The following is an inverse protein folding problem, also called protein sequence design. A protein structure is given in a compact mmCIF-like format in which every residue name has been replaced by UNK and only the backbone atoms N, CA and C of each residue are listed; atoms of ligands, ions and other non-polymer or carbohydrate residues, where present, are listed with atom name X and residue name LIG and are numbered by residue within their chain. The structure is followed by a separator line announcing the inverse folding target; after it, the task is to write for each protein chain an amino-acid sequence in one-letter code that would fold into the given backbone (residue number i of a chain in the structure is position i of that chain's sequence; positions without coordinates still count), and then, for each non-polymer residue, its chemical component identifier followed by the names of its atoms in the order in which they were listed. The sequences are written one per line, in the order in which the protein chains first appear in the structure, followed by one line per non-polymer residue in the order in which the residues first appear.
data_IF_709042338665
#
_entry.id   IF_709042338665
#
_cell.length_a   1.000
_cell.length_b   1.000
_cell.length_c   1.000
_cell.angle_alpha   90.00
_cell.angle_beta   90.00
_cell.angle_gamma   90.00
#
_symmetry.space_group_name_H-M   'P 1'
#
loop_
_entity.id
_entity.type
_entity.pdbx_description
1 polymer ?
#
# COMPACT_ATOMS: atom_id res chain seq x y z
N UNK A 1 10.04 29.95 11.58
CA UNK A 1 10.10 29.10 12.59
C UNK A 1 9.84 27.69 12.46
N UNK A 2 9.47 26.84 11.24
CA UNK A 2 9.13 25.68 10.59
C UNK A 2 9.21 25.97 9.50
N UNK A 3 9.83 24.50 8.53
CA UNK A 3 9.41 24.51 7.28
C UNK A 3 8.41 23.70 6.76
N UNK A 4 7.54 23.73 6.03
CA UNK A 4 6.43 22.62 5.61
C UNK A 4 6.96 22.24 3.95
N UNK A 5 6.79 20.99 4.17
CA UNK A 5 7.64 20.33 2.99
C UNK A 5 6.49 19.29 1.78
N UNK A 6 6.37 19.99 0.75
CA UNK A 6 5.01 19.14 -0.31
C UNK A 6 6.00 19.07 -1.58
N UNK A 7 7.05 18.38 -1.44
CA UNK A 7 7.60 18.22 -2.82
C UNK A 7 7.13 17.01 -3.39
N UNK A 8 7.18 17.01 -4.76
CA UNK A 8 6.71 15.61 -5.47
C UNK A 8 8.04 15.18 -5.91
N UNK A 9 9.09 15.09 -5.59
CA UNK A 9 10.15 14.22 -5.72
C UNK A 9 11.30 13.67 -4.59
N UNK A 10 12.13 12.71 -4.96
CA UNK A 10 12.75 12.24 -3.52
C UNK A 10 13.70 12.78 -3.20
N UNK A 11 14.69 13.28 -4.05
CA UNK A 11 15.87 14.37 -4.10
C UNK A 11 15.40 15.39 -3.49
N UNK A 12 14.63 15.92 -3.41
CA UNK A 12 14.27 17.29 -3.53
C UNK A 12 13.57 17.47 -1.90
N UNK A 13 13.04 16.23 -1.40
CA UNK A 13 12.80 16.03 -0.14
C UNK A 13 14.20 16.11 0.29
N UNK A 14 15.10 15.18 0.15
CA UNK A 14 16.18 14.81 0.68
C UNK A 14 17.39 15.82 1.22
N UNK A 15 17.18 16.65 0.09
CA UNK A 15 17.95 18.08 0.27
C UNK A 15 17.56 19.12 0.72
N UNK A 16 16.43 19.01 0.99
CA UNK A 16 15.51 19.98 1.91
C UNK A 16 15.45 19.40 3.40
N UNK A 17 15.56 17.81 3.65
CA UNK A 17 16.04 17.50 4.97
C UNK A 17 17.10 17.98 5.68
N UNK A 18 18.12 18.21 4.54
CA UNK A 18 19.92 18.00 5.15
C UNK A 18 19.36 19.73 5.55
N UNK A 19 19.08 20.87 4.67
CA UNK A 19 19.08 22.04 4.90
C UNK A 19 18.25 22.26 6.25
N UNK A 20 17.15 21.49 6.64
CA UNK A 20 16.83 21.90 7.77
C UNK A 20 17.22 21.22 9.09
N UNK A 21 17.90 20.10 8.98
CA UNK A 21 18.78 19.72 9.94
C UNK A 21 19.65 20.97 10.34
N UNK A 22 20.85 21.03 9.12
CA UNK A 22 21.94 21.80 8.80
C UNK A 22 21.47 23.41 10.03
N UNK A 23 19.99 23.95 9.67
CA UNK A 23 19.43 24.95 10.11
C UNK A 23 18.96 24.82 11.18
N UNK A 24 18.94 23.69 12.04
CA UNK A 24 18.45 23.33 13.03
C UNK A 24 16.27 23.81 13.25
N UNK A 25 16.09 23.70 11.97
CA UNK A 25 14.77 24.02 12.02
C UNK A 25 13.52 22.77 11.79
N UNK A 26 12.58 22.64 12.27
CA UNK A 26 11.67 21.66 12.50
C UNK A 26 11.15 21.63 10.93
N UNK A 27 10.85 20.66 10.60
CA UNK A 27 10.48 20.48 9.07
C UNK A 27 8.74 18.92 9.32
N UNK A 28 7.23 20.18 8.73
CA UNK A 28 6.46 18.60 8.92
C UNK A 28 6.56 18.39 6.58
N UNK A 29 7.05 17.31 6.51
CA UNK A 29 6.81 16.85 5.10
C UNK A 29 5.32 16.19 5.05
N UNK A 30 5.12 16.26 3.81
CA UNK A 30 3.62 15.33 3.09
C UNK A 30 3.97 15.18 1.53
N UNK A 31 3.53 13.77 1.59
CA UNK A 31 3.21 13.35 0.40
C UNK A 31 2.21 12.94 -0.03
N UNK A 32 1.49 12.44 -1.11
CA UNK A 32 0.22 11.97 -1.41
C UNK A 32 0.54 11.26 -3.01
N UNK A 33 0.14 9.94 -3.26
CA UNK A 33 -0.18 8.74 -4.28
C UNK A 33 -1.85 8.57 -4.57
N UNK A 34 -2.28 8.95 -5.39
CA UNK A 34 -3.69 8.33 -5.40
C UNK A 34 -4.37 8.71 -4.44
N UNK A 35 -4.89 7.30 -3.66
CA UNK A 35 -5.55 7.49 -2.64
C UNK A 35 -4.74 7.07 -1.48
N UNK A 36 -3.76 7.60 -1.47
CA UNK A 36 -2.55 7.11 0.03
C UNK A 36 -2.46 8.50 0.10
N UNK A 37 -1.59 9.20 0.90
CA UNK A 37 -1.00 10.18 1.55
C UNK A 37 0.03 10.24 3.17
N UNK A 38 0.85 10.62 3.68
CA UNK A 38 1.33 10.60 4.60
C UNK A 38 1.89 12.15 5.03
N UNK A 39 2.18 12.56 6.62
CA UNK A 39 2.95 13.51 7.54
C UNK A 39 3.31 13.01 7.93
N UNK A 40 4.74 13.60 7.80
CA UNK A 40 5.99 13.26 9.10
C UNK A 40 6.23 14.67 9.38
N UNK A 41 6.49 14.62 10.85
CA UNK A 41 7.16 15.49 11.55
C UNK A 41 8.53 15.65 12.25
N UNK A 42 9.65 15.95 11.41
CA UNK A 42 11.03 16.05 11.36
C UNK A 42 11.24 17.46 12.99
N UNK A 43 11.87 16.76 13.66
CA UNK A 43 11.92 17.92 14.76
C UNK A 43 14.33 17.37 14.78
N UNK A 44 14.92 18.50 14.22
CA UNK A 44 16.22 17.89 14.39
C UNK A 44 16.74 18.36 15.84
N UNK A 45 17.91 17.60 16.33
CA UNK A 45 18.04 17.48 17.57
C UNK A 45 18.76 18.86 17.71
N UNK A 46 19.03 19.75 18.95
CA UNK A 46 19.18 20.85 19.35
C UNK A 46 18.54 21.99 18.56
N UNK A 47 17.32 21.65 18.31
CA UNK A 47 16.24 22.30 17.37
C UNK A 47 15.26 23.34 18.35
N UNK A 48 15.24 23.05 19.88
CA UNK A 48 14.59 23.82 20.87
C UNK A 48 13.23 23.52 21.11
N UNK A 49 12.70 22.46 20.36
CA UNK A 49 11.52 21.79 20.75
C UNK A 49 11.60 20.58 21.30
N UNK A 50 10.57 21.16 22.60
CA UNK A 50 9.77 19.72 23.05
C UNK A 50 8.36 19.53 22.65
N UNK A 51 8.16 18.30 21.96
CA UNK A 51 7.30 18.10 21.17
C UNK A 51 6.47 16.66 21.88
N UNK A 52 7.11 15.85 22.57
CA UNK A 52 7.00 14.60 22.85
C UNK A 52 6.72 14.49 24.05
N UNK A 53 5.66 13.97 24.77
CA UNK A 53 5.11 13.89 25.87
C UNK A 53 6.52 13.16 26.87
N UNK A 54 6.92 13.88 28.22
CA UNK A 54 7.77 13.03 28.56
C UNK A 54 7.75 11.58 29.56
N UNK A 55 6.51 11.77 30.31
CA UNK A 55 6.07 10.66 30.95
C UNK A 55 5.09 9.37 29.85
N UNK A 56 4.99 9.94 29.04
CA UNK A 56 4.79 8.45 27.86
C UNK A 56 6.47 7.94 27.52
N UNK A 57 7.48 9.06 27.29
CA UNK A 57 8.42 8.09 26.71
C UNK A 57 8.81 7.67 27.59
N UNK A 58 9.04 8.30 29.36
CA UNK A 58 9.77 7.45 30.15
C UNK A 58 9.08 6.23 30.27
N UNK A 59 7.55 6.17 30.38
CA UNK A 59 6.74 4.49 30.43
C UNK A 59 7.26 3.61 29.50
N UNK A 60 7.75 4.18 28.18
CA UNK A 60 8.46 3.12 27.28
C UNK A 60 9.81 2.45 27.42
N UNK A 61 10.47 3.74 28.20
CA UNK A 61 11.64 3.40 28.54
C UNK A 61 11.71 2.24 29.51
N UNK A 62 10.90 2.49 30.62
CA UNK A 62 10.42 1.83 31.51
C UNK A 62 10.16 0.33 31.11
N UNK A 63 9.37 0.22 30.39
CA UNK A 63 8.75 -1.31 30.07
C UNK A 63 10.11 -1.97 29.22
N UNK A 64 11.14 -1.47 28.37
CA UNK A 64 11.42 -1.82 27.72
C UNK A 64 12.98 -2.76 28.69
N UNK A 65 13.33 -1.41 30.13
CA UNK A 65 14.08 -1.45 30.78
C UNK A 65 13.59 -2.80 31.82
N UNK A 66 12.29 -3.06 32.02
CA UNK A 66 12.18 -3.98 33.18
C UNK A 66 12.66 -5.21 32.68
N UNK A 67 12.60 -5.89 31.36
CA UNK A 67 13.42 -6.97 31.05
C UNK A 67 14.74 -7.00 31.32
N UNK A 68 15.85 -6.25 32.16
CA UNK A 68 17.01 -6.09 32.34
C UNK A 68 16.93 -6.03 34.12
N UNK A 69 16.01 -6.37 34.44
CA UNK A 69 15.94 -6.11 35.97
C UNK A 69 15.44 -7.71 36.15
N UNK A 70 16.12 -8.61 37.11
CA UNK A 70 15.71 -9.61 37.69
C UNK A 70 15.28 -9.58 38.96
N UNK A 71 14.06 -9.94 38.74
CA UNK A 71 12.94 -9.14 39.68
C UNK A 71 11.58 -10.48 40.09
N UNK A 72 12.30 -11.43 40.94
CA UNK A 72 11.37 -12.73 41.25
C UNK A 72 9.66 -12.26 41.63
N UNK A 73 9.67 -11.54 42.62
CA UNK A 73 7.92 -10.95 42.65
C UNK A 73 7.10 -10.70 41.41
N UNK A 74 7.61 -9.77 40.60
CA UNK A 74 7.02 -9.37 39.15
C UNK A 74 6.82 -10.66 38.43
N UNK A 75 7.80 -11.58 38.23
CA UNK A 75 8.12 -12.72 37.69
C UNK A 75 6.87 -13.36 38.15
N UNK A 76 6.68 -14.16 39.36
CA UNK A 76 5.83 -14.65 39.82
C UNK A 76 4.43 -13.80 39.99
N UNK A 77 4.12 -12.41 40.18
CA UNK A 77 2.84 -11.93 39.79
C UNK A 77 2.57 -11.90 38.07
N UNK A 78 3.29 -11.87 37.52
CA UNK A 78 2.54 -12.31 35.81
C UNK A 78 2.27 -13.69 36.07
N UNK A 79 3.05 -14.35 36.37
CA UNK A 79 2.78 -15.76 36.48
C UNK A 79 1.41 -16.22 36.50
N UNK A 80 0.82 -15.71 38.12
CA UNK A 80 -0.33 -15.44 38.66
C UNK A 80 -1.29 -14.73 37.96
N UNK A 81 -0.66 -13.78 37.35
CA UNK A 81 -1.95 -13.34 35.84
C UNK A 81 -2.13 -14.23 34.92
N UNK A 82 -1.14 -14.93 33.98
CA UNK A 82 -1.15 -15.99 33.44
C UNK A 82 -2.58 -16.76 33.66
N UNK A 83 -1.84 -17.60 35.00
CA UNK A 83 -3.15 -18.63 35.36
C UNK A 83 -4.47 -17.65 35.84
N UNK A 84 -4.69 -16.80 36.20
CA UNK A 84 -6.00 -15.69 36.11
C UNK A 84 -6.40 -15.94 34.71
N UNK A 85 -5.60 -15.51 33.86
CA UNK A 85 -6.28 -15.34 32.36
C UNK A 85 -6.79 -16.48 31.87
N UNK A 86 -6.05 -17.82 32.45
CA UNK A 86 -6.29 -18.78 31.98
C UNK A 86 -8.09 -19.32 32.62
N UNK A 87 -8.14 -18.94 33.44
CA UNK A 87 -9.07 -19.47 34.44
C UNK A 87 -10.54 -18.71 34.11
N UNK A 88 -10.21 -16.96 33.66
CA UNK A 88 -11.40 -16.43 33.01
C UNK A 88 -11.74 -16.85 31.82
N UNK A 89 -10.69 -17.59 30.39
CA UNK A 89 -11.00 -18.07 29.51
C UNK A 89 -11.86 -19.36 29.54
N UNK A 90 -11.30 -19.87 30.45
CA UNK A 90 -12.32 -21.35 31.24
C UNK A 90 -13.90 -21.11 31.35
N UNK A 91 -14.01 -20.22 32.31
CA UNK A 91 -14.95 -19.50 32.90
C UNK A 91 -15.86 -19.41 31.64
N UNK A 92 -15.56 -18.29 30.55
CA UNK A 92 -16.24 -17.87 29.32
C UNK A 92 -16.62 -19.54 28.90
N UNK A 93 -15.73 -20.07 28.75
CA UNK A 93 -16.40 -21.06 27.62
C UNK A 93 -17.37 -22.55 28.65
N UNK A 94 -16.89 -22.59 29.36
CA UNK A 94 -17.92 -23.68 30.67
C UNK A 94 -19.00 -22.79 30.74
N UNK A 95 -18.87 -21.19 31.23
CA UNK A 95 -20.22 -21.05 31.99
C UNK A 95 -21.21 -20.43 30.83
N UNK A 96 -20.14 -18.87 30.57
CA UNK A 96 -20.75 -17.88 29.69
C UNK A 96 -21.63 -18.35 28.43
N UNK A 97 -20.69 -19.41 27.73
CA UNK A 97 -21.05 -19.80 26.25
C UNK A 97 -22.14 -20.73 26.06
N UNK A 98 -22.61 -21.45 27.19
CA UNK A 98 -24.22 -22.19 27.70
C UNK A 98 -24.98 -21.66 27.11
N UNK A 99 -24.69 -20.39 27.99
CA UNK A 99 -26.00 -19.53 28.21
C UNK A 99 -25.99 -18.57 26.85
N UNK A 100 -25.00 -17.90 26.38
CA UNK A 100 -24.84 -17.08 25.31
C UNK A 100 -25.71 -18.25 24.11
N UNK A 101 -25.07 -19.14 23.62
CA UNK A 101 -25.81 -19.98 22.74
C UNK A 101 -27.51 -20.01 23.06
N UNK A 102 -27.78 -20.51 24.49
CA UNK A 102 -29.18 -19.82 24.65
C UNK A 102 -30.22 -18.99 24.23
N UNK A 103 -29.63 -17.65 24.42
CA UNK A 103 -29.70 -16.26 23.91
C UNK A 103 -29.86 -15.97 22.73
N UNK A 104 -28.58 -16.66 22.04
CA UNK A 104 -28.51 -16.74 20.78
C UNK A 104 -29.64 -17.75 19.73
N UNK A 105 -29.86 -18.43 20.20
CA UNK A 105 -31.10 -18.98 20.02
C UNK A 105 -32.59 -18.25 19.98
N UNK A 106 -32.95 -17.40 20.88
CA UNK A 106 -34.06 -16.67 21.01
C UNK A 106 -33.74 -15.77 20.29
N UNK A 107 -32.93 -14.73 20.19
CA UNK A 107 -32.61 -13.74 19.09
C UNK A 107 -32.76 -14.35 17.69
N UNK A 108 -32.23 -15.18 17.40
CA UNK A 108 -32.36 -15.83 15.80
C UNK A 108 -33.91 -16.25 15.77
N UNK A 109 -34.77 -16.69 16.42
CA UNK A 109 -36.24 -16.71 16.28
C UNK A 109 -37.35 -14.91 15.91
N UNK A 110 -36.60 -14.11 16.95
CA UNK A 110 -37.27 -12.85 16.64
C UNK A 110 -36.44 -11.73 15.49
N UNK A 111 -35.64 -12.39 14.98
CA UNK A 111 -34.42 -11.57 14.46
C UNK A 111 -34.84 -10.95 13.10
N UNK A 112 -35.77 -11.82 12.41
CA UNK A 112 -35.93 -10.71 11.06
C UNK A 112 -36.88 -10.39 11.31
N UNK A 113 -37.73 -10.06 12.47
CA UNK A 113 -39.43 -9.69 12.49
C UNK A 113 -38.82 -8.11 12.82
N UNK A 114 -37.97 -8.09 13.82
CA UNK A 114 -37.74 -6.64 14.89
C UNK A 114 -36.44 -6.60 14.76
N UNK A 115 -35.36 -7.12 14.06
CA UNK A 115 -33.93 -6.38 13.74
C UNK A 115 -33.82 -5.92 12.71
N UNK A 116 -33.80 -6.76 11.92
CA UNK A 116 -33.32 -7.04 10.31
C UNK A 116 -33.24 -5.80 9.36
N UNK A 117 -34.71 -5.25 9.61
CA UNK A 117 -34.76 -3.59 8.64
C UNK A 117 -33.89 -2.49 9.49
N UNK A 118 -33.30 -2.85 10.36
CA UNK A 118 -32.55 -1.82 11.01
C UNK A 118 -30.62 -2.08 11.20
N UNK A 119 -30.73 -3.57 10.79
CA UNK A 119 -29.49 -4.01 10.71
C UNK A 119 -28.94 -4.97 9.70
N UNK A 120 -29.74 -5.20 8.89
CA UNK A 120 -29.27 -6.07 7.55
C UNK A 120 -29.32 -5.46 6.46
N UNK A 121 -29.76 -3.49 6.59
CA UNK A 121 -30.25 -2.97 5.16
C UNK A 121 -29.35 -1.79 5.31
N UNK A 122 -28.30 -1.84 6.19
CA UNK A 122 -27.65 -0.82 6.31
C UNK A 122 -26.08 -1.53 6.26
N UNK A 123 -24.97 -0.68 5.24
CA UNK A 123 -23.81 -1.36 5.25
C UNK A 123 -23.03 0.07 5.63
N UNK A 124 -21.62 -0.76 6.28
CA UNK A 124 -20.32 0.22 6.47
C UNK A 124 -19.92 1.12 5.30
N UNK A 125 -19.84 2.50 5.32
CA UNK A 125 -19.98 3.43 3.47
C UNK A 125 -18.00 2.75 3.44
N UNK A 126 -18.00 3.09 1.94
CA UNK A 126 -16.68 2.80 1.96
C UNK A 126 -15.30 3.20 3.13
N UNK A 127 -15.40 4.59 3.50
CA UNK A 127 -14.74 4.95 4.79
C UNK A 127 -14.43 4.47 6.09
N UNK A 128 -15.63 3.38 5.86
CA UNK A 128 -15.57 2.35 7.21
C UNK A 128 -14.80 1.27 6.83
N UNK A 129 -14.78 1.00 5.66
CA UNK A 129 -14.24 -0.60 5.25
C UNK A 129 -12.55 -0.43 4.88
N UNK A 130 -12.49 0.92 4.21
CA UNK A 130 -11.03 0.83 3.83
C UNK A 130 -10.18 2.27 4.63
N UNK A 131 -9.85 1.94 5.53
CA UNK A 131 -9.67 3.17 6.51
C UNK A 131 -8.04 3.66 6.36
N UNK A 132 -7.25 2.39 5.24
CA UNK A 132 -5.99 2.86 4.96
C UNK A 132 -5.40 2.25 3.68
N UNK A 133 -4.86 2.70 2.54
CA UNK A 133 -5.32 2.28 0.96
C UNK A 133 -3.78 1.36 0.77
N UNK A 134 -4.01 1.06 -0.51
CA UNK A 134 -3.11 0.03 -0.36
C UNK A 134 -2.11 0.45 -1.41
N UNK A 135 -0.74 0.11 -1.21
CA UNK A 135 0.56 0.08 -1.50
C UNK A 135 0.91 0.35 -3.32
N UNK A 136 1.85 1.15 -3.31
CA UNK A 136 2.11 1.91 -4.63
C UNK A 136 3.22 0.78 -5.80
N UNK A 137 2.52 0.79 -6.56
CA UNK A 137 2.56 -0.32 -7.51
C UNK A 137 4.10 0.46 -8.46
N UNK A 138 5.03 1.36 -8.42
CA UNK A 138 5.68 2.12 -9.04
C UNK A 138 7.33 1.84 -8.59
N UNK A 139 7.54 0.51 -8.40
CA UNK A 139 8.70 -0.07 -7.71
C UNK A 139 9.36 -1.67 -7.94
N UNK A 140 9.85 -1.23 -9.85
CA UNK A 140 10.45 -2.00 -10.81
C UNK A 140 12.07 -1.93 -10.77
N UNK A 141 11.91 -3.34 -10.21
CA UNK A 141 14.10 -3.73 -9.93
C UNK A 141 14.48 -3.93 -11.48
N UNK A 142 15.66 -3.19 -11.52
CA UNK A 142 16.18 -2.85 -12.80
C UNK A 142 16.99 -3.80 -13.49
N UNK A 143 16.98 -5.59 -13.00
CA UNK A 143 16.98 -6.22 -13.71
C UNK A 143 16.64 -6.76 -14.68
N UNK A 144 15.21 -6.17 -14.25
CA UNK A 144 13.75 -6.15 -15.36
C UNK A 144 13.48 -5.45 -16.15
N UNK A 145 13.96 -4.30 -16.47
CA UNK A 145 14.55 -3.40 -17.35
C UNK A 145 14.63 -4.21 -18.53
N UNK A 146 16.56 -4.67 -17.92
CA UNK A 146 17.21 -5.61 -18.97
C UNK A 146 16.75 -6.97 -19.73
N UNK A 147 15.86 -7.59 -18.67
CA UNK A 147 15.69 -8.63 -18.71
C UNK A 147 14.11 -9.28 -19.23
N UNK A 148 13.69 -10.15 -19.05
CA UNK A 148 12.07 -10.54 -19.33
C UNK A 148 11.21 -9.73 -18.63
N UNK A 149 10.22 -8.92 -19.16
CA UNK A 149 9.01 -8.20 -18.51
C UNK A 149 8.01 -9.34 -17.47
N UNK A 150 7.80 -9.09 -16.52
CA UNK A 150 7.13 -10.25 -15.74
C UNK A 150 5.70 -9.55 -15.61
N UNK A 151 5.17 -7.89 -15.98
CA UNK A 151 4.34 -7.91 -16.02
C UNK A 151 3.72 -7.19 -16.86
N UNK A 152 3.00 -5.98 -16.79
CA UNK A 152 2.37 -5.27 -17.89
C UNK A 152 3.27 -4.10 -18.06
N UNK A 153 3.62 -3.16 -17.48
CA UNK A 153 4.22 -2.60 -17.31
C UNK A 153 5.38 -2.69 -17.54
N UNK A 154 6.35 -3.45 -17.13
CA UNK A 154 7.80 -4.05 -17.48
C UNK A 154 7.75 -3.87 -18.95
N UNK A 155 6.77 -4.38 -19.73
CA UNK A 155 6.40 -4.56 -21.26
C UNK A 155 6.73 -3.00 -21.99
N UNK A 156 6.39 -2.34 -21.45
CA UNK A 156 6.45 -0.68 -21.40
C UNK A 156 7.82 -0.47 -21.53
N UNK A 157 8.08 -0.06 -20.32
CA UNK A 157 9.82 0.28 -20.12
C UNK A 157 10.90 -0.73 -21.07
N UNK A 158 10.56 -1.73 -21.16
CA UNK A 158 11.21 -2.32 -22.08
C UNK A 158 11.44 -2.30 -23.79
N UNK A 159 10.00 -1.54 -23.83
CA UNK A 159 9.48 -1.07 -25.54
C UNK A 159 10.05 0.39 -25.29
N UNK A 160 10.55 1.07 -24.51
CA UNK A 160 10.90 2.32 -24.43
C UNK A 160 12.84 2.21 -24.81
N UNK A 161 13.20 1.37 -24.45
CA UNK A 161 14.47 0.79 -24.29
C UNK A 161 14.82 0.50 -25.74
N UNK A 162 14.07 -0.75 -26.32
CA UNK A 162 13.93 -1.13 -27.50
C UNK A 162 13.89 -0.22 -28.69
N UNK A 163 12.98 0.83 -28.68
CA UNK A 163 12.76 2.28 -29.15
C UNK A 163 14.20 2.73 -29.57
N UNK A 164 14.69 3.01 -28.05
CA UNK A 164 15.62 4.18 -28.44
C UNK A 164 17.16 3.40 -28.81
N UNK A 165 16.66 2.05 -29.06
CA UNK A 165 17.89 1.03 -29.88
C UNK A 165 17.47 1.04 -31.02
N UNK A 166 16.44 0.95 -31.63
CA UNK A 166 15.91 0.75 -33.14
C UNK A 166 16.15 2.20 -33.77
N UNK A 167 15.70 3.51 -33.09
CA UNK A 167 15.34 4.88 -33.92
C UNK A 167 16.30 5.54 -33.29
N UNK A 168 17.38 5.36 -32.24
CA UNK A 168 18.54 6.39 -31.85
C UNK A 168 18.07 7.25 -30.95
N UNK A 169 17.18 7.29 -30.35
CA UNK A 169 16.57 8.42 -29.69
C UNK A 169 15.48 8.19 -28.63
N UNK A 170 14.95 9.30 -28.00
CA UNK A 170 13.78 8.17 -26.93
C UNK A 170 12.83 8.81 -27.05
N UNK A 171 11.37 8.07 -27.27
CA UNK A 171 10.51 8.24 -27.35
C UNK A 171 9.41 9.98 -27.36
N UNK A 172 9.29 10.57 -27.80
CA UNK A 172 8.50 11.51 -27.54
C UNK A 172 7.09 11.87 -27.32
N UNK A 173 6.33 11.93 -26.10
CA UNK A 173 5.37 11.70 -26.00
C UNK A 173 4.00 12.43 -26.01
N UNK A 174 4.69 14.08 -27.14
CA UNK A 174 4.20 14.85 -27.53
C UNK A 174 4.26 14.96 -28.66
N UNK A 175 4.53 13.14 -29.42
CA UNK A 175 4.57 12.80 -31.05
C UNK A 175 3.78 11.94 -31.32
N UNK A 176 2.62 12.04 -31.54
CA UNK A 176 1.73 10.90 -31.72
C UNK A 176 2.63 9.61 -32.74
N UNK A 177 3.35 9.85 -33.36
CA UNK A 177 4.18 8.79 -34.21
C UNK A 177 5.41 8.50 -33.28
N UNK A 178 5.78 8.15 -32.56
CA UNK A 178 6.69 8.57 -31.53
C UNK A 178 5.66 7.36 -30.69
N UNK A 179 4.66 7.61 -30.34
CA UNK A 179 3.38 6.85 -29.45
C UNK A 179 3.17 5.32 -30.15
N UNK A 180 2.66 5.69 -30.99
CA UNK A 180 2.02 4.71 -31.95
C UNK A 180 3.67 3.52 -31.98
N UNK A 181 4.61 3.74 -32.82
CA UNK A 181 6.04 2.98 -33.04
C UNK A 181 6.06 2.47 -31.20
N UNK A 182 6.09 3.09 -30.24
CA UNK A 182 6.53 2.85 -28.70
C UNK A 182 5.08 1.81 -28.32
N UNK A 183 4.10 2.05 -28.70
CA UNK A 183 2.85 1.49 -28.29
C UNK A 183 2.70 -0.36 -29.10
N UNK A 184 3.28 -0.24 -29.90
CA UNK A 184 3.18 -1.92 -31.22
C UNK A 184 4.52 -2.83 -30.55
N UNK A 185 5.39 -1.66 -30.35
CA UNK A 185 6.74 -2.22 -29.40
C UNK A 185 6.30 -2.78 -28.49
N UNK A 186 5.52 -2.35 -27.18
CA UNK A 186 5.18 -3.38 -25.84
C UNK A 186 4.03 -3.35 -26.14
N UNK A 187 3.29 -3.64 -27.12
CA UNK A 187 2.06 -4.88 -27.11
C UNK A 187 2.81 -6.00 -27.67
N UNK A 188 4.21 -5.78 -28.76
CA UNK A 188 5.06 -7.04 -29.02
C UNK A 188 5.52 -7.87 -28.27
N UNK A 189 5.99 -6.92 -27.10
CA UNK A 189 6.51 -7.30 -25.30
C UNK A 189 5.63 -8.10 -24.93
N UNK A 190 4.16 -7.48 -24.75
CA UNK A 190 2.99 -7.94 -24.09
C UNK A 190 2.65 -9.41 -24.36
N UNK A 191 2.76 -9.07 -25.54
CA UNK A 191 2.51 -11.02 -26.73
C UNK A 191 3.58 -11.93 -26.32
N UNK A 192 4.68 -11.43 -26.52
CA UNK A 192 5.40 -12.78 -25.91
C UNK A 192 5.81 -12.56 -24.67
N UNK A 193 5.14 -12.01 -23.15
CA UNK A 193 4.61 -12.24 -22.37
C UNK A 193 4.00 -13.40 -21.74
N UNK A 194 2.83 -12.77 -22.48
CA UNK A 194 1.09 -14.10 -22.66
C UNK A 194 1.97 -15.32 -23.05
N UNK A 195 2.36 -15.45 -24.31
CA UNK A 195 3.00 -16.51 -24.66
C UNK A 195 3.90 -17.96 -24.01
N UNK A 196 4.82 -16.83 -23.12
CA UNK A 196 5.75 -17.40 -22.28
C UNK A 196 5.17 -17.92 -21.18
N UNK A 197 3.72 -17.00 -20.78
CA UNK A 197 3.49 -17.70 -19.53
C UNK A 197 2.99 -18.83 -19.77
N UNK A 198 1.79 -18.85 -20.76
CA UNK A 198 0.84 -19.83 -21.46
C UNK A 198 1.87 -21.43 -21.63
N UNK A 199 3.21 -21.01 -22.16
CA UNK A 199 3.92 -22.08 -22.13
C UNK A 199 5.27 -22.89 -20.98
N UNK A 200 5.10 -21.53 -20.06
CA UNK A 200 5.66 -22.09 -19.37
C UNK A 200 4.76 -23.18 -18.01
N UNK A 201 3.01 -22.46 -18.29
CA UNK A 201 2.41 -23.28 -17.46
C UNK A 201 1.63 -24.78 -18.28
N UNK A 202 1.62 -24.97 -19.25
CA UNK A 202 1.02 -26.10 -20.15
C UNK A 202 2.10 -26.73 -20.81
N UNK A 203 2.49 -27.86 -20.26
CA UNK A 203 3.87 -28.91 -21.22
C UNK A 203 3.26 -29.56 -22.33
N UNK A 204 4.19 -29.69 -23.40
CA UNK A 204 4.08 -30.22 -24.65
C UNK A 204 2.83 -31.74 -24.60
N UNK A 205 2.94 -32.47 -23.48
CA UNK A 205 2.47 -33.31 -23.18
C UNK A 205 0.93 -33.29 -22.96
N UNK A 206 0.63 -31.87 -21.90
CA UNK A 206 -0.42 -31.54 -21.96
C UNK A 206 -1.29 -30.97 -22.93
N UNK A 207 -0.79 -30.20 -23.43
CA UNK A 207 -1.16 -29.45 -24.56
C UNK A 207 -1.51 -30.84 -25.97
N UNK A 208 -1.54 -32.10 -25.94
CA UNK A 208 -1.54 -33.26 -26.79
C UNK A 208 -3.24 -33.57 -26.49
N UNK A 209 -3.33 -33.45 -24.90
CA UNK A 209 -4.66 -33.81 -24.15
C UNK A 209 -5.86 -32.67 -23.92
N UNK A 210 -5.38 -31.34 -24.52
CA UNK A 210 -5.87 -30.40 -24.15
C UNK A 210 -7.02 -30.22 -25.14
N UNK A 211 -8.34 -30.14 -25.15
CA UNK A 211 -9.00 -29.61 -25.98
C UNK A 211 -8.89 -27.97 -26.71
N UNK A 212 -9.43 -27.62 -27.69
CA UNK A 212 -9.10 -25.88 -28.03
C UNK A 212 -9.89 -24.98 -27.25
N UNK A 213 -11.46 -25.60 -26.27
CA UNK A 213 -11.89 -25.00 -25.79
C UNK A 213 -11.66 -24.45 -24.51
N UNK A 214 -10.57 -25.51 -24.07
CA UNK A 214 -9.70 -25.35 -22.51
C UNK A 214 -8.54 -24.76 -23.10
N UNK A 215 -7.86 -24.60 -24.15
CA UNK A 215 -6.76 -23.92 -24.33
C UNK A 215 -7.19 -22.41 -24.65
N UNK A 216 -7.99 -21.91 -25.21
CA UNK A 216 -8.94 -20.75 -25.46
C UNK A 216 -8.82 -20.36 -23.75
N UNK A 217 -10.14 -20.79 -23.03
CA UNK A 217 -9.95 -20.46 -21.68
C UNK A 217 -8.38 -20.23 -20.74
N UNK A 218 -7.50 -20.84 -21.47
CA UNK A 218 -6.34 -20.75 -20.60
C UNK A 218 -5.92 -19.41 -21.11
N UNK A 219 -6.15 -19.07 -22.24
CA UNK A 219 -5.56 -17.31 -23.13
C UNK A 219 -6.39 -16.41 -22.62
N UNK A 220 -8.14 -16.59 -22.87
CA UNK A 220 -8.56 -15.29 -21.73
C UNK A 220 -7.98 -15.26 -20.52
N UNK A 221 -7.81 -16.30 -19.77
CA UNK A 221 -7.30 -15.75 -18.08
C UNK A 221 -6.03 -15.35 -17.79
N UNK A 222 -4.78 -15.47 -18.76
CA UNK A 222 -3.60 -14.60 -19.44
C UNK A 222 -4.17 -13.67 -19.70
N UNK A 223 -5.04 -13.14 -20.30
CA UNK A 223 -5.11 -11.78 -20.82
C UNK A 223 -6.18 -10.88 -19.52
N UNK A 224 -6.85 -11.76 -18.99
CA UNK A 224 -7.39 -10.92 -17.66
C UNK A 224 -6.10 -10.74 -17.03
N UNK A 225 -5.30 -11.63 -16.46
CA UNK A 225 -4.70 -11.46 -15.88
C UNK A 225 -3.20 -10.19 -16.40
N UNK A 226 -2.82 -10.92 -17.40
CA UNK A 226 -2.07 -9.28 -17.59
C UNK A 226 -2.39 -8.01 -18.18
N UNK A 227 -4.11 -7.68 -18.34
CA UNK A 227 -4.62 -6.65 -19.11
C UNK A 227 -5.15 -7.00 -20.22
N UNK A 228 -5.78 -6.13 -20.84
CA UNK A 228 -5.87 -5.85 -22.56
C UNK A 228 -4.44 -5.19 -23.10
N UNK A 229 -4.92 -5.72 -24.34
CA UNK A 229 -4.05 -4.38 -25.44
C UNK A 229 -3.52 -3.49 -25.06
N UNK A 230 -2.88 -2.15 -25.52
CA UNK A 230 -2.69 -1.20 -24.77
C UNK A 230 -3.35 -0.29 -25.67
N UNK A 231 -3.71 1.02 -25.09
CA UNK A 231 -4.41 1.85 -25.59
C UNK A 231 -2.76 2.98 -26.12
N UNK A 232 -3.68 3.93 -26.41
CA UNK A 232 -2.41 4.80 -26.97
C UNK A 232 -2.32 5.81 -25.37
N UNK A 233 -3.52 6.63 -24.84
CA UNK A 233 -3.04 7.04 -23.46
C UNK A 233 -2.17 6.16 -22.27
N UNK A 234 -2.35 4.85 -22.56
CA UNK A 234 -1.80 4.15 -21.46
C UNK A 234 0.58 4.42 -21.54
N UNK A 235 0.76 4.89 -22.86
CA UNK A 235 2.01 4.66 -22.87
C UNK A 235 3.04 5.98 -21.70
N UNK A 236 1.95 7.18 -22.28
CA UNK A 236 2.61 8.47 -21.63
C UNK A 236 2.13 8.23 -20.27
N UNK A 237 0.95 7.67 -19.75
CA UNK A 237 0.59 7.21 -17.90
C UNK A 237 1.74 6.15 -17.61
N UNK A 238 2.29 5.33 -18.09
CA UNK A 238 3.33 4.30 -18.14
C UNK A 238 4.79 4.79 -17.76
N UNK A 239 5.53 5.59 -18.77
CA UNK A 239 6.77 5.93 -19.00
C UNK A 239 6.63 7.63 -18.26
N UNK A 240 5.95 8.18 -18.25
CA UNK A 240 5.81 9.36 -17.28
C UNK A 240 5.38 9.20 -15.90
N UNK A 241 5.68 7.82 -14.72
CA UNK A 241 5.21 7.68 -14.38
C UNK A 241 4.47 8.53 -13.64
N UNK A 242 3.13 8.80 -14.24
CA UNK A 242 2.44 10.20 -14.29
C UNK A 242 0.99 9.44 -12.67
N UNK A 243 1.79 10.30 -11.08
CA UNK A 243 0.78 9.62 -9.86
C UNK A 243 -0.79 10.13 -9.99
N UNK A 244 -1.30 9.31 -10.05
CA UNK A 244 -2.76 9.16 -9.98
C UNK A 244 -2.67 10.67 -9.02
N UNK A 245 -3.18 12.11 -9.07
CA UNK A 245 -2.99 13.05 -8.12
C UNK A 245 -4.68 13.04 -7.41
N UNK A 246 -5.32 13.00 -5.95
CA UNK A 246 -6.70 13.19 -5.85
C UNK A 246 -7.05 14.26 -5.12
N UNK A 247 -7.69 15.40 -5.37
CA UNK A 247 -7.69 16.62 -4.74
C UNK A 247 -8.10 16.38 -3.40
N UNK A 248 -9.04 15.50 -2.87
CA UNK A 248 -9.27 15.42 -1.81
C UNK A 248 -8.17 14.98 -0.86
N UNK A 249 -7.51 14.33 -1.35
CA UNK A 249 -6.22 13.68 -0.41
C UNK A 249 -5.49 14.83 -0.40
N UNK A 250 -4.64 15.34 -1.17
CA UNK A 250 -4.17 16.24 -1.25
C UNK A 250 -4.38 17.71 -0.21
N UNK A 251 -5.98 17.62 0.19
CA UNK A 251 -6.30 18.30 0.39
C UNK A 251 -6.51 18.04 2.37
N UNK A 252 -6.70 16.56 2.30
CA UNK A 252 -6.36 15.88 3.85
C UNK A 252 -4.69 16.21 4.11
N UNK A 253 -4.14 15.96 3.07
CA UNK A 253 -2.62 15.98 3.77
C UNK A 253 -2.02 17.29 4.26
N UNK A 254 -2.55 17.81 3.71
CA UNK A 254 -2.11 19.71 3.54
C UNK A 254 -2.89 19.91 4.90
N UNK A 255 -3.79 20.18 5.32
CA UNK A 255 -4.85 20.20 6.65
C UNK A 255 -3.76 19.46 7.81
N UNK A 256 -3.23 18.32 8.04
CA UNK A 256 -2.48 17.87 8.24
C UNK A 256 -1.61 18.59 8.98
N UNK A 257 -0.77 18.46 7.77
CA UNK A 257 0.45 19.11 7.65
C UNK A 257 0.26 20.86 8.47
N UNK A 258 -0.62 21.41 8.39
CA UNK A 258 -0.61 22.54 9.01
C UNK A 258 -1.24 22.06 10.27
N UNK A 259 -1.81 21.44 10.47
CA UNK A 259 -2.43 21.19 12.16
C UNK A 259 -1.00 20.95 12.96
N UNK A 260 -0.16 20.05 12.72
CA UNK A 260 1.19 19.61 12.53
C UNK A 260 2.37 20.73 13.25
N UNK A 261 2.20 21.66 12.27
CA UNK A 261 3.04 22.98 12.01
C UNK A 261 2.61 24.17 13.09
N UNK A 262 1.25 23.99 13.49
CA UNK A 262 0.41 24.91 14.32
C UNK A 262 1.03 24.47 16.16
N UNK A 263 0.82 23.14 16.05
CA UNK A 263 1.57 22.76 17.60
C UNK A 263 3.23 22.76 17.45
N UNK A 264 3.06 22.92 16.55
CA UNK A 264 5.24 23.31 16.59
C UNK A 264 5.07 25.31 16.95
N UNK A 265 4.33 25.92 16.42
CA UNK A 265 4.38 27.15 16.49
C UNK A 265 3.86 27.75 18.42
N UNK A 266 3.10 26.88 18.61
CA UNK A 266 2.86 27.17 20.14
C UNK A 266 1.93 25.91 20.73
#
# INVERSE_FOLDING_TARGET
DIIIAAVDNFNARLDLNKICLRLKKPMVEGGTVGFEGHVQVVIPEDSGFEYKNREAEIEKVVETKMWEFDNPEYLDAQKEIEQLEYLIERLKIEKLEPFRKLVRKQVEAEFDRKYAADLLDITPCYRCLVPIPPADDKLVAACTLKGLPRNRNHCVIKAEVTFEKEYGFKPDMNVDDDVVKLKALAQKELEELRTRVFNENVSQEKLETLSTEEIQEWKENIKETFGSDYKFEEMDNILGNKIAAIQSVSSIISSIQSQEALKLLF
#
